data_IF_079562865430
#
_entry.id   IF_079562865430
#
_cell.length_a   1.000
_cell.length_b   1.000
_cell.length_c   1.000
_cell.angle_alpha   90.00
_cell.angle_beta   90.00
_cell.angle_gamma   90.00
#
_symmetry.space_group_name_H-M   'P 1'
#
loop_
_entity.id
_entity.type
_entity.pdbx_description
1 polymer ?
#
# COMPACT_ATOMS: atom_id res chain seq x y z
N UNK A 1 -7.01 18.00 -1.62
CA UNK A 1 -7.28 17.19 -1.21
C UNK A 1 -8.66 17.19 -0.11
N UNK A 2 -9.55 16.31 -0.24
CA UNK A 2 -11.11 16.69 0.53
C UNK A 2 -11.57 15.25 1.24
N UNK A 3 -11.23 16.15 3.13
CA UNK A 3 -11.70 15.24 3.95
C UNK A 3 -13.38 15.18 3.79
N UNK A 4 -13.95 14.31 4.13
CA UNK A 4 -15.63 14.11 4.05
C UNK A 4 -16.10 13.61 5.41
N UNK A 5 -16.54 14.38 6.01
CA UNK A 5 -17.15 14.16 7.49
C UNK A 5 -18.55 13.04 7.13
N UNK A 6 -18.98 12.05 7.23
CA UNK A 6 -19.89 11.07 6.90
C UNK A 6 -20.74 11.20 7.93
N UNK A 7 -21.76 11.74 8.35
CA UNK A 7 -22.31 11.24 9.27
C UNK A 7 -22.51 11.86 11.10
N UNK A 8 -21.15 12.53 10.73
CA UNK A 8 -20.59 13.42 12.37
C UNK A 8 -19.92 12.02 12.35
N UNK A 9 -18.51 11.55 11.69
CA UNK A 9 -17.68 10.57 12.49
C UNK A 9 -17.07 11.15 13.66
N UNK A 10 -16.70 10.43 14.18
CA UNK A 10 -16.07 10.17 16.18
C UNK A 10 -14.95 10.84 15.63
N UNK A 11 -14.36 11.95 16.23
CA UNK A 11 -12.93 12.01 16.17
C UNK A 11 -12.66 13.12 14.70
N UNK A 12 -13.34 13.25 13.52
CA UNK A 12 -13.00 13.80 12.44
C UNK A 12 -12.22 14.77 12.51
N UNK A 13 -12.60 16.16 12.94
CA UNK A 13 -11.28 17.51 13.08
C UNK A 13 -9.71 16.56 14.33
N UNK A 14 -9.80 15.89 14.73
CA UNK A 14 -8.57 15.48 15.31
C UNK A 14 -7.57 14.42 14.08
N UNK A 15 -8.49 13.69 13.27
CA UNK A 15 -7.65 12.86 12.71
C UNK A 15 -7.35 13.70 11.08
N UNK A 16 -8.31 14.72 10.77
CA UNK A 16 -7.86 15.54 9.90
C UNK A 16 -6.65 16.20 9.82
N UNK A 17 -6.27 16.70 11.63
CA UNK A 17 -5.54 17.47 12.31
C UNK A 17 -4.15 16.59 12.05
N UNK A 18 -4.54 15.65 12.61
CA UNK A 18 -3.36 14.78 12.62
C UNK A 18 -2.63 14.24 11.51
N UNK A 19 -3.27 14.29 9.83
CA UNK A 19 -3.29 13.98 8.84
C UNK A 19 -2.70 15.17 7.75
N UNK A 20 -2.98 16.04 8.33
CA UNK A 20 -2.22 17.60 7.64
C UNK A 20 -1.09 17.99 8.66
N UNK A 21 -0.72 17.45 9.94
CA UNK A 21 0.56 18.14 10.61
C UNK A 21 1.38 16.83 10.87
N UNK A 22 0.58 15.63 11.18
CA UNK A 22 2.14 14.92 11.62
C UNK A 22 2.07 13.96 10.93
N UNK A 23 1.38 13.82 9.10
CA UNK A 23 1.43 13.41 8.17
C UNK A 23 1.96 14.01 7.42
N UNK A 24 1.59 14.98 6.54
CA UNK A 24 1.31 15.43 5.04
C UNK A 24 2.24 16.69 5.69
N UNK A 25 2.64 17.74 6.88
CA UNK A 25 3.54 18.22 6.66
C UNK A 25 5.10 18.22 7.46
N UNK A 26 4.60 16.31 8.10
CA UNK A 26 6.15 16.06 8.87
C UNK A 26 6.71 14.91 8.40
N UNK A 27 6.15 14.30 7.53
CA UNK A 27 6.60 13.14 6.51
C UNK A 27 7.02 13.33 5.11
N UNK A 28 8.40 12.59 4.97
CA UNK A 28 8.78 12.83 3.60
C UNK A 28 8.20 12.05 3.15
N UNK A 29 7.78 11.77 1.76
CA UNK A 29 8.13 13.33 1.01
C UNK A 29 7.19 14.12 0.66
N UNK A 30 6.39 13.51 1.42
CA UNK A 30 4.83 15.29 1.55
C UNK A 30 5.35 16.33 2.02
N UNK A 31 5.81 16.72 2.87
CA UNK A 31 6.27 17.35 3.84
C UNK A 31 7.21 18.00 3.08
N UNK A 32 8.22 17.71 2.21
CA UNK A 32 8.93 18.68 0.72
C UNK A 32 8.07 19.16 -0.05
N UNK A 33 6.64 18.64 -0.57
CA UNK A 33 6.28 19.26 -1.29
C UNK A 33 4.59 19.44 -0.88
N UNK A 34 4.55 20.14 0.61
CA UNK A 34 3.27 20.67 0.56
C UNK A 34 2.73 21.07 0.12
N UNK A 35 3.69 22.40 -0.48
CA UNK A 35 3.06 23.59 -1.17
C UNK A 35 2.19 23.42 -2.07
N UNK A 36 2.26 22.03 -2.39
CA UNK A 36 1.29 21.23 -3.82
C UNK A 36 0.21 20.75 -3.33
N UNK A 37 -0.30 20.79 -1.92
CA UNK A 37 -1.45 20.07 -1.46
C UNK A 37 -1.82 21.17 -0.42
N UNK A 38 -3.31 21.38 -1.04
CA UNK A 38 -4.27 22.39 -0.50
C UNK A 38 -5.16 20.91 -0.07
N UNK A 39 -6.16 21.17 1.07
CA UNK A 39 -6.52 20.51 2.30
C UNK A 39 -8.31 21.00 2.19
N UNK A 40 -9.14 20.69 2.45
CA UNK A 40 -10.57 21.06 2.28
C UNK A 40 -11.31 20.18 3.39
N UNK A 41 -12.24 20.56 4.22
CA UNK A 41 -13.39 19.86 4.66
C UNK A 41 -14.67 20.19 4.13
N UNK A 42 -15.39 18.76 4.30
CA UNK A 42 -16.93 18.84 3.68
C UNK A 42 -17.31 18.08 4.71
N UNK A 43 -18.89 18.23 4.98
CA UNK A 43 -19.81 17.06 5.83
C UNK A 43 -20.73 16.75 4.72
N UNK A 44 -20.76 15.64 4.68
CA UNK A 44 -21.63 14.23 4.17
C UNK A 44 -22.66 13.77 5.13
N UNK A 45 -23.98 13.53 4.78
CA UNK A 45 -25.14 12.89 5.19
C UNK A 45 -25.74 11.53 4.64
N UNK A 46 -26.08 10.84 5.33
CA UNK A 46 -27.31 10.00 4.96
C UNK A 46 -26.17 8.80 4.31
N UNK A 47 -25.17 8.33 5.16
CA UNK A 47 -24.59 6.70 4.52
C UNK A 47 -25.67 5.83 3.85
N UNK A 48 -26.82 5.25 4.03
CA UNK A 48 -27.93 4.67 3.56
C UNK A 48 -27.95 5.24 1.59
N UNK A 49 -28.29 6.71 1.76
CA UNK A 49 -28.47 6.87 0.47
C UNK A 49 -27.51 7.39 -0.42
N UNK A 50 -25.92 7.15 0.61
CA UNK A 50 -25.18 7.04 -0.61
C UNK A 50 -24.27 5.69 -0.80
N UNK A 51 -24.87 4.64 -0.12
CA UNK A 51 -24.75 3.02 -0.57
C UNK A 51 -23.48 2.37 0.19
N UNK A 52 -23.03 3.21 1.54
CA UNK A 52 -22.24 2.95 2.63
C UNK A 52 -22.88 1.29 3.26
N UNK A 53 -21.51 0.63 3.13
CA UNK A 53 -21.71 -1.06 3.42
C UNK A 53 -20.29 -1.10 4.14
N UNK A 54 -20.73 -1.73 5.70
CA UNK A 54 -19.23 -2.30 6.00
C UNK A 54 -18.98 -3.56 4.77
N UNK A 55 -17.69 -3.47 4.98
CA UNK A 55 -16.66 -4.71 4.21
C UNK A 55 -15.68 -4.86 4.99
N UNK A 56 -16.10 -6.12 5.29
CA UNK A 56 -15.22 -6.76 6.36
C UNK A 56 -15.82 -8.12 7.42
N UNK A 57 -14.97 -9.09 7.75
CA UNK A 57 -15.39 -10.03 8.74
C UNK A 57 -14.57 -9.72 10.27
N UNK A 58 -15.94 -9.45 10.66
CA UNK A 58 -15.53 -9.36 12.22
C UNK A 58 -14.41 -8.21 13.23
N UNK A 59 -13.18 -8.52 12.39
CA UNK A 59 -12.02 -8.00 12.92
C UNK A 59 -11.61 -6.52 12.78
N UNK A 60 -12.11 -6.27 11.98
CA UNK A 60 -11.92 -5.17 11.50
C UNK A 60 -12.98 -4.55 10.27
N UNK A 61 -13.59 -3.77 10.53
CA UNK A 61 -14.89 -3.05 9.47
C UNK A 61 -14.24 -1.59 9.24
N UNK A 62 -13.52 -2.12 7.55
CA UNK A 62 -13.47 -1.37 6.98
C UNK A 62 -15.15 -1.08 6.07
N UNK A 63 -14.82 0.11 5.12
CA UNK A 63 -16.13 0.48 4.50
C UNK A 63 -16.16 1.01 3.50
N UNK A 64 -17.30 1.04 2.71
CA UNK A 64 -17.05 1.78 1.08
C UNK A 64 -18.16 1.76 0.28
N UNK A 65 -18.43 2.92 0.15
CA UNK A 65 -19.84 3.26 -0.46
C UNK A 65 -20.02 3.46 -1.87
N UNK A 66 -21.38 3.84 -2.59
CA UNK A 66 -21.26 4.13 -3.86
C UNK A 66 -20.39 5.18 -4.71
N UNK A 67 -19.10 5.40 -4.95
CA UNK A 67 -18.20 5.67 -5.69
C UNK A 67 -18.82 7.38 -6.32
N UNK A 68 -19.95 6.82 -7.26
CA UNK A 68 -20.50 7.86 -8.26
C UNK A 68 -21.78 8.75 -7.37
N UNK A 69 -22.33 8.06 -6.20
CA UNK A 69 -23.02 8.67 -5.33
C UNK A 69 -22.00 9.84 -4.46
N UNK A 70 -21.21 9.59 -3.76
CA UNK A 70 -20.10 10.47 -2.96
C UNK A 70 -19.83 11.64 -3.64
N UNK A 71 -19.50 11.33 -5.37
CA UNK A 71 -19.33 12.06 -6.15
C UNK A 71 -20.09 13.37 -6.64
N UNK A 72 -21.10 12.70 -6.78
CA UNK A 72 -22.52 13.78 -6.59
C UNK A 72 -22.52 14.33 -5.46
N UNK A 73 -22.65 13.97 -4.45
CA UNK A 73 -22.74 14.84 -3.15
C UNK A 73 -21.54 16.15 -2.96
N UNK A 74 -20.51 15.31 -3.24
CA UNK A 74 -19.18 16.72 -3.37
C UNK A 74 -19.50 17.29 -3.96
N UNK A 75 -20.28 17.48 -5.87
CA UNK A 75 -20.07 18.06 -6.46
C UNK A 75 -21.43 19.28 -6.09
N UNK A 76 -22.69 18.86 -5.13
CA UNK A 76 -23.44 19.48 -4.64
C UNK A 76 -22.91 20.85 -3.29
N UNK A 77 -21.98 20.62 -3.12
CA UNK A 77 -21.24 21.30 -1.65
C UNK A 77 -20.12 22.45 -2.44
N UNK A 78 -19.13 22.10 -2.95
CA UNK A 78 -18.49 22.32 -4.05
C UNK A 78 -18.23 22.46 -5.52
N UNK A 79 -17.72 23.78 -6.39
CA UNK A 79 -17.43 23.26 -7.10
C UNK A 79 -15.98 23.36 -7.86
N UNK A 80 -15.82 22.12 -8.08
CA UNK A 80 -14.37 21.09 -8.19
C UNK A 80 -14.21 20.72 -9.75
N UNK A 81 -13.39 21.46 -10.43
CA UNK A 81 -12.98 21.55 -11.78
C UNK A 81 -12.20 20.16 -12.22
N UNK A 82 -11.69 19.63 -11.62
CA UNK A 82 -11.14 17.69 -11.54
C UNK A 82 -11.59 17.43 -10.58
N UNK A 83 -12.99 16.67 -10.01
CA UNK A 83 -13.26 15.91 -8.91
C UNK A 83 -12.55 14.71 -9.14
N UNK A 84 -12.41 13.83 -10.10
CA UNK A 84 -11.77 12.42 -10.76
C UNK A 84 -10.15 12.64 -10.34
N UNK A 85 -9.45 13.56 -10.62
CA UNK A 85 -7.74 14.36 -10.07
C UNK A 85 -7.87 14.49 -8.90
N UNK A 86 -9.07 14.73 -7.70
CA UNK A 86 -8.64 15.05 -6.21
C UNK A 86 -8.86 13.96 -5.62
N UNK A 87 -7.96 13.38 -4.64
CA UNK A 87 -7.94 12.71 -3.70
C UNK A 87 -9.05 13.16 -2.40
N UNK A 88 -9.83 12.25 -2.25
CA UNK A 88 -10.89 12.21 -1.61
C UNK A 88 -10.64 10.96 0.05
N UNK A 89 -11.10 11.68 0.80
CA UNK A 89 -11.05 10.37 2.17
C UNK A 89 -12.34 10.96 3.10
N UNK A 90 -13.09 9.97 3.03
CA UNK A 90 -14.77 9.87 3.48
C UNK A 90 -14.01 9.02 4.65
N UNK A 91 -14.64 9.63 6.13
CA UNK A 91 -14.43 9.39 7.26
C UNK A 91 -15.31 8.89 7.77
N UNK A 92 -15.97 7.94 8.62
CA UNK A 92 -17.30 7.72 9.08
C UNK A 92 -17.53 6.82 10.31
N UNK A 93 -18.50 6.90 11.10
CA UNK A 93 -18.47 5.90 12.20
C UNK A 93 -18.69 4.75 12.29
N UNK A 94 -17.62 3.96 11.69
CA UNK A 94 -16.81 2.83 11.51
C UNK A 94 -15.97 2.09 12.05
N UNK A 95 -16.21 0.34 12.38
CA UNK A 95 -14.87 0.07 13.00
C UNK A 95 -13.79 -0.01 12.36
N UNK A 96 -12.38 -0.34 12.94
CA UNK A 96 -11.25 -0.04 12.48
C UNK A 96 -10.92 -0.40 10.78
N UNK A 97 -10.44 0.68 9.87
CA UNK A 97 -9.97 -0.19 8.56
C UNK A 97 -10.05 1.13 8.05
N UNK A 98 -9.02 1.17 6.66
CA UNK A 98 -9.34 1.98 5.50
C UNK A 98 -9.64 0.98 4.35
N UNK A 99 -9.76 1.50 3.01
CA UNK A 99 -9.86 1.15 1.75
C UNK A 99 -8.90 1.64 0.92
N UNK A 100 -7.95 1.13 0.28
CA UNK A 100 -7.56 2.13 -1.44
C UNK A 100 -8.26 2.43 -2.19
N UNK A 101 -8.68 3.16 -2.95
CA UNK A 101 -9.11 3.25 -3.81
C UNK A 101 -9.44 4.55 -4.59
N UNK A 102 -10.21 5.02 -5.65
CA UNK A 102 -10.28 6.46 -6.08
C UNK A 102 -10.46 7.26 -4.75
N UNK A 103 -11.71 6.82 -4.16
CA UNK A 103 -12.12 7.25 -2.73
C UNK A 103 -11.47 6.57 -1.49
N UNK A 104 -11.01 7.05 -0.36
CA UNK A 104 -10.22 6.52 0.38
C UNK A 104 -11.03 6.72 1.55
N UNK A 105 -11.92 5.40 1.99
CA UNK A 105 -12.85 5.10 3.18
C UNK A 105 -11.96 5.04 4.42
N UNK A 106 -12.39 5.56 5.15
CA UNK A 106 -11.31 5.35 7.11
C UNK A 106 -12.48 5.26 8.12
N UNK A 107 -12.57 4.61 8.68
CA UNK A 107 -13.07 3.73 9.86
C UNK A 107 -12.90 4.89 10.74
N UNK A 108 -13.16 5.75 11.88
CA UNK A 108 -13.62 6.47 12.59
C UNK A 108 -14.37 5.34 14.07
N UNK A 109 -13.96 4.81 14.82
CA UNK A 109 -14.95 4.01 15.83
C UNK A 109 -15.47 4.75 17.27
N UNK A 110 -16.82 5.58 17.02
CA UNK A 110 -17.47 5.28 18.21
C UNK A 110 -17.69 4.99 19.77
N UNK A 111 -16.53 3.72 19.03
CA UNK A 111 -16.65 2.39 20.61
C UNK A 111 -14.96 2.86 21.44
N UNK A 112 -13.87 3.62 20.27
CA UNK A 112 -12.91 4.06 20.93
C UNK A 112 -12.71 5.17 22.08
N UNK A 113 -12.14 5.01 23.51
CA UNK A 113 -12.06 5.56 24.49
C UNK A 113 -12.56 7.39 24.32
N UNK A 114 -11.12 7.82 23.32
CA UNK A 114 -10.61 9.39 23.02
C UNK A 114 -9.96 9.34 21.66
N UNK A 115 -9.53 10.78 21.60
CA UNK A 115 -8.69 10.93 20.66
C UNK A 115 -7.71 10.74 20.57
N UNK A 116 -6.90 10.35 21.39
CA UNK A 116 -5.36 9.94 21.72
C UNK A 116 -5.47 8.19 21.04
N UNK A 117 -6.12 7.40 21.61
CA UNK A 117 -6.55 6.04 21.46
C UNK A 117 -7.01 5.93 19.53
N UNK A 118 -7.80 6.87 18.95
CA UNK A 118 -7.96 7.32 17.62
C UNK A 118 -6.92 7.37 16.97
N UNK A 119 -6.23 8.46 17.15
CA UNK A 119 -5.00 8.68 16.30
C UNK A 119 -4.00 7.57 16.16
N UNK A 120 -3.83 7.08 17.59
CA UNK A 120 -2.70 6.03 17.80
C UNK A 120 -3.19 4.59 17.00
N UNK A 121 -4.66 4.54 17.11
CA UNK A 121 -4.98 3.53 15.76
C UNK A 121 -5.09 3.76 14.44
N UNK A 122 -5.09 4.58 14.04
CA UNK A 122 -4.52 5.21 12.81
C UNK A 122 -3.51 5.90 11.80
N UNK A 123 -2.48 5.88 13.20
CA UNK A 123 -1.20 6.31 12.91
C UNK A 123 -1.31 5.82 11.60
N UNK A 124 -0.52 7.57 10.98
CA UNK A 124 -0.14 7.36 9.53
C UNK A 124 -1.28 6.52 8.65
N UNK A 125 -2.19 5.95 8.74
CA UNK A 125 -2.83 5.36 7.81
C UNK A 125 -3.54 6.18 6.62
N UNK A 126 -3.64 7.58 6.80
CA UNK A 126 -3.99 8.83 5.48
C UNK A 126 -3.17 8.36 5.02
N UNK A 127 -2.07 8.53 5.19
CA UNK A 127 -0.85 9.07 3.83
C UNK A 127 -0.19 7.41 3.38
N UNK A 128 -0.76 6.45 4.45
CA UNK A 128 -0.38 4.77 3.56
C UNK A 128 -1.28 5.12 2.38
N UNK A 129 -2.32 4.82 2.43
CA UNK A 129 -3.69 4.62 1.66
C UNK A 129 -3.60 5.76 0.79
N UNK A 130 -3.06 6.81 0.62
CA UNK A 130 -2.67 7.97 -0.42
C UNK A 130 -1.46 7.38 -1.55
N UNK A 131 -0.30 6.07 -0.55
CA UNK A 131 0.24 5.96 -1.08
C UNK A 131 0.05 5.32 -2.65
N UNK A 132 -1.18 4.00 -2.37
CA UNK A 132 -2.14 3.75 -3.24
C UNK A 132 -2.78 4.21 -4.18
N UNK A 133 -3.26 5.72 -4.10
CA UNK A 133 -3.39 6.67 -4.69
C UNK A 133 -2.28 6.90 -5.72
N UNK A 134 -1.16 6.98 -5.57
CA UNK A 134 -0.01 7.60 -6.61
C UNK A 134 0.81 6.32 -6.63
N UNK A 135 0.36 5.06 -7.01
CA UNK A 135 0.68 3.54 -7.53
C UNK A 135 1.22 3.08 -6.70
N UNK A 136 1.36 2.93 -5.65
CA UNK A 136 2.16 2.30 -4.34
C UNK A 136 1.20 1.39 -3.99
N UNK A 137 2.37 -0.03 -3.91
CA UNK A 137 1.13 -1.14 -3.34
C UNK A 137 1.68 -1.94 -1.99
N UNK A 138 0.85 -2.37 -1.06
CA UNK A 138 1.56 -2.82 0.05
C UNK A 138 2.18 -3.76 -0.17
N UNK A 139 3.47 -3.57 1.01
CA UNK A 139 4.29 -4.29 1.54
C UNK A 139 4.56 -5.25 2.30
N UNK A 140 3.02 -5.13 3.28
CA UNK A 140 2.64 -6.49 3.74
C UNK A 140 2.18 -7.36 3.60
N UNK A 141 1.78 -8.64 4.08
CA UNK A 141 1.69 -9.95 4.44
C UNK A 141 0.22 -9.55 4.79
N UNK A 142 -1.25 -9.41 2.96
CA UNK A 142 -2.13 -10.54 3.20
C UNK A 142 -1.54 -11.51 2.19
N UNK A 143 -2.18 -13.32 2.61
CA UNK A 143 -2.18 -13.81 1.33
C UNK A 143 -1.22 -14.82 1.58
N UNK A 144 -0.77 -15.58 2.93
CA UNK A 144 -1.35 -16.89 3.66
C UNK A 144 -2.36 -17.20 3.91
N UNK A 145 -3.09 -18.08 3.64
CA UNK A 145 -4.11 -18.70 4.34
C UNK A 145 -4.07 -19.60 5.58
N UNK A 146 -4.59 -19.55 6.78
CA UNK A 146 -4.62 -20.18 8.11
C UNK A 146 -3.95 -21.64 7.83
N UNK A 147 -3.95 -22.10 6.51
CA UNK A 147 -3.80 -23.67 6.39
C UNK A 147 -2.02 -23.58 5.53
N UNK A 148 -1.81 -21.99 5.66
CA UNK A 148 -0.40 -22.30 4.83
C UNK A 148 -0.56 -22.15 3.23
N UNK A 149 -1.56 -22.31 2.67
CA UNK A 149 -1.45 -22.04 1.20
C UNK A 149 -1.76 -21.13 0.83
N UNK A 150 -0.87 -20.20 -0.46
CA UNK A 150 -0.45 -18.99 -1.37
C UNK A 150 -2.04 -18.63 -1.35
N UNK A 151 -3.27 -17.32 -1.11
CA UNK A 151 -4.42 -16.79 -1.30
C UNK A 151 -4.48 -17.12 -3.27
N UNK A 152 -5.02 -17.52 -3.60
CA UNK A 152 -5.44 -17.81 -5.03
C UNK A 152 -6.22 -16.41 -5.96
N UNK A 153 -5.32 -15.84 -6.81
CA UNK A 153 -6.26 -15.18 -7.72
C UNK A 153 -5.35 -13.40 -7.73
N UNK A 154 -4.35 -13.42 -7.16
CA UNK A 154 -3.94 -12.55 -6.99
C UNK A 154 -1.97 -13.12 -7.96
N UNK A 155 -2.13 -11.99 -9.29
CA UNK A 155 -0.95 -12.48 -9.93
C UNK A 155 0.17 -12.62 -9.48
N UNK A 156 1.30 -13.40 -9.53
CA UNK A 156 2.96 -12.76 -9.76
C UNK A 156 3.37 -11.81 -10.66
N UNK A 157 2.49 -11.74 -11.75
CA UNK A 157 2.88 -10.53 -12.79
C UNK A 157 2.23 -9.59 -12.90
N UNK A 158 1.52 -9.10 -11.77
CA UNK A 158 0.82 -7.62 -11.00
C UNK A 158 2.10 -6.98 -10.37
N UNK A 159 2.26 -7.56 -9.53
CA UNK A 159 3.41 -7.37 -8.77
C UNK A 159 4.57 -6.71 -9.49
N UNK A 160 4.88 -7.27 -9.90
CA UNK A 160 6.09 -6.58 -11.23
C UNK A 160 5.53 -5.15 -11.63
N UNK A 161 4.11 -4.91 -11.92
CA UNK A 161 3.46 -3.77 -12.50
C UNK A 161 3.55 -2.94 -11.69
N UNK A 162 3.17 -2.52 -9.97
CA UNK A 162 3.58 -1.51 -9.34
C UNK A 162 4.62 -0.91 -8.38
N UNK A 163 4.85 0.66 -8.41
CA UNK A 163 6.13 1.44 -8.46
C UNK A 163 6.93 0.86 -7.36
N UNK A 164 6.80 0.73 -6.61
CA UNK A 164 7.24 0.30 -5.45
C UNK A 164 7.86 -1.74 -5.28
N UNK A 165 7.26 -1.95 -6.05
CA UNK A 165 7.60 -4.09 -5.76
C UNK A 165 8.24 -4.20 -7.27
N UNK A 166 9.26 -5.09 -7.12
CA UNK A 166 9.80 -5.62 -7.84
C UNK A 166 9.52 -6.78 -8.67
N UNK A 167 9.70 -7.04 -9.62
CA UNK A 167 9.65 -8.40 -10.54
C UNK A 167 11.31 -9.00 -10.16
N UNK A 168 11.70 -10.42 -10.75
CA UNK A 168 12.90 -11.01 -10.65
C UNK A 168 13.96 -10.30 -10.80
N UNK A 169 15.02 -9.65 -9.73
CA UNK A 169 16.06 -9.29 -9.42
C UNK A 169 16.38 -7.47 -8.99
N UNK A 170 15.09 -7.00 -8.89
CA UNK A 170 15.27 -5.32 -8.75
C UNK A 170 15.19 -4.60 -9.38
N UNK A 171 14.89 -5.05 -10.77
CA UNK A 171 14.99 -4.43 -11.97
C UNK A 171 14.79 -3.08 -12.05
N UNK A 172 13.49 -2.68 -11.81
CA UNK A 172 13.21 -1.32 -11.50
C UNK A 172 14.40 -0.37 -10.93
N UNK A 173 14.61 -0.89 -9.93
CA UNK A 173 15.98 0.11 -9.40
C UNK A 173 17.17 -0.22 -10.46
N UNK A 174 17.20 -1.43 -10.52
CA UNK A 174 18.67 -2.81 -10.95
C UNK A 174 19.67 -2.22 -12.38
N UNK A 175 18.25 -1.38 -13.25
CA UNK A 175 18.97 -1.56 -14.70
C UNK A 175 19.31 -3.12 -15.13
N UNK A 176 19.18 -3.69 -14.86
CA UNK A 176 20.26 -5.12 -14.98
C UNK A 176 19.04 -6.13 -14.78
N UNK A 177 18.84 -7.17 -15.71
CA UNK A 177 18.18 -8.29 -15.58
C UNK A 177 18.86 -9.14 -15.47
N UNK A 178 18.85 -10.28 -13.98
CA UNK A 178 19.39 -11.45 -14.42
C UNK A 178 18.15 -12.65 -14.01
N UNK A 179 17.94 -14.03 -14.49
CA UNK A 179 17.44 -14.78 -13.52
C UNK A 179 17.50 -14.63 -12.49
N UNK A 180 16.11 -15.11 -11.61
CA UNK A 180 16.02 -15.32 -10.39
C UNK A 180 17.06 -16.67 -9.44
N UNK A 181 17.05 -18.09 -10.39
CA UNK A 181 17.94 -18.81 -10.39
C UNK A 181 19.30 -18.14 -10.02
N UNK A 182 19.98 -17.12 -10.39
CA UNK A 182 21.17 -16.49 -10.49
C UNK A 182 21.40 -15.81 -9.28
N UNK A 183 21.01 -15.57 -8.34
CA UNK A 183 20.46 -15.02 -7.09
C UNK A 183 21.20 -16.11 -6.12
N UNK A 184 22.46 -15.70 -5.60
CA UNK A 184 22.86 -16.35 -3.88
C UNK A 184 21.61 -16.33 -2.48
N UNK A 185 21.35 -17.56 -2.80
CA UNK A 185 20.08 -17.84 -1.64
C UNK A 185 21.08 -17.25 -0.24
N UNK A 186 20.69 -17.09 0.62
CA UNK A 186 20.80 -16.56 1.91
C UNK A 186 21.18 -18.27 2.75
N UNK A 187 22.34 -18.74 3.14
CA UNK A 187 22.56 -19.27 4.26
C UNK A 187 21.62 -19.86 5.56
N UNK A 188 20.64 -18.63 5.70
CA UNK A 188 19.71 -18.76 6.49
C UNK A 188 18.37 -19.14 5.85
N UNK A 189 18.24 -19.22 5.01
CA UNK A 189 17.02 -19.43 3.82
C UNK A 189 16.27 -20.85 4.26
N UNK A 190 15.21 -21.09 5.32
CA UNK A 190 15.00 -22.48 5.74
C UNK A 190 13.83 -22.92 4.51
N UNK A 191 12.95 -22.61 4.19
CA UNK A 191 11.93 -22.86 3.80
C UNK A 191 12.28 -23.70 2.34
N UNK A 192 13.23 -23.54 1.67
CA UNK A 192 13.37 -24.01 0.33
C UNK A 192 13.83 -25.74 0.98
N UNK A 193 14.43 -25.46 1.89
CA UNK A 193 14.84 -27.48 2.75
C UNK A 193 14.00 -28.36 2.85
N UNK A 194 12.30 -27.86 2.74
CA UNK A 194 11.19 -28.64 3.03
C UNK A 194 10.68 -29.12 1.61
N UNK A 195 10.61 -30.65 1.27
CA UNK A 195 10.05 -31.42 0.39
C UNK A 195 8.76 -31.79 0.47
N UNK A 196 7.67 -31.33 1.54
CA UNK A 196 6.66 -31.65 1.97
C UNK A 196 5.69 -30.76 2.32
N UNK A 197 4.10 -30.49 2.12
CA UNK A 197 3.48 -29.31 2.37
C UNK A 197 3.08 -29.36 3.86
N UNK A 198 2.89 -30.56 4.06
CA UNK A 198 3.17 -30.60 6.13
C UNK A 198 4.22 -29.86 7.09
N UNK A 199 5.68 -30.31 6.07
CA UNK A 199 6.77 -29.39 6.66
C UNK A 199 6.90 -28.39 6.61
N UNK A 200 6.55 -27.76 5.48
CA UNK A 200 6.47 -25.96 4.71
C UNK A 200 5.56 -25.63 5.70
N UNK A 201 4.31 -25.71 5.32
CA UNK A 201 3.20 -24.97 6.01
C UNK A 201 3.34 -25.29 8.11
N UNK A 202 3.98 -26.21 8.42
CA UNK A 202 3.96 -26.32 9.98
C UNK A 202 5.35 -24.81 10.43
N UNK A 203 5.94 -24.77 9.48
CA UNK A 203 7.16 -23.78 9.97
C UNK A 203 6.91 -22.50 10.73
N UNK A 204 7.32 -22.21 12.12
CA UNK A 204 7.59 -21.07 12.84
C UNK A 204 6.01 -20.20 12.37
N UNK A 205 4.55 -21.29 12.34
CA UNK A 205 3.21 -20.69 12.67
C UNK A 205 2.60 -21.15 14.30
N UNK A 206 1.81 -19.96 14.51
CA UNK A 206 0.94 -20.36 16.12
C UNK A 206 0.04 -20.88 15.75
N UNK A 207 -0.78 -21.12 16.59
CA UNK A 207 -2.29 -22.10 16.50
C UNK A 207 -3.22 -21.42 15.13
N UNK A 208 -2.88 -20.14 15.49
CA UNK A 208 -3.74 -19.58 14.58
C UNK A 208 -3.76 -19.40 12.51
N UNK A 209 -2.36 -20.09 12.54
CA UNK A 209 -1.67 -20.10 11.36
C UNK A 209 -1.11 -18.95 11.05
N UNK A 210 -0.84 -17.92 12.37
CA UNK A 210 -0.22 -16.51 12.33
C UNK A 210 1.71 -16.99 11.97
N UNK A 211 2.15 -16.29 11.41
CA UNK A 211 3.86 -16.58 11.22
C UNK A 211 4.45 -15.96 12.91
N UNK A 212 4.84 -16.31 13.55
CA UNK A 212 5.75 -15.98 14.65
C UNK A 212 7.15 -15.38 14.14
N UNK A 213 7.13 -14.62 15.34
CA UNK A 213 8.54 -13.78 15.41
C UNK A 213 10.08 -15.19 16.12
N UNK A 214 10.61 -15.05 15.28
CA UNK A 214 11.70 -15.74 15.43
C UNK A 214 12.65 -15.29 16.72
N UNK A 215 13.74 -16.02 17.97
CA UNK A 215 14.10 -15.33 18.98
C UNK A 215 15.17 -14.28 18.23
N UNK A 216 15.50 -13.99 17.28
CA UNK A 216 16.31 -12.75 16.67
C UNK A 216 15.32 -11.81 15.81
N UNK A 217 14.08 -11.51 16.62
CA UNK A 217 12.64 -10.68 15.93
C UNK A 217 12.69 -10.41 14.27
N UNK A 218 13.01 -11.75 13.38
CA UNK A 218 12.44 -11.92 11.91
C UNK A 218 10.94 -12.50 12.40
N UNK A 219 10.13 -11.63 11.46
CA UNK A 219 9.08 -12.78 11.51
C UNK A 219 9.54 -13.46 10.13
N UNK A 220 9.68 -15.18 10.29
CA UNK A 220 9.31 -16.15 8.68
C UNK A 220 8.77 -17.35 9.00
N UNK A 221 8.10 -17.30 8.14
CA UNK A 221 7.10 -18.85 7.84
C UNK A 221 7.38 -18.91 6.38
N UNK A 222 6.79 -20.50 6.32
CA UNK A 222 6.97 -20.60 4.83
C UNK A 222 5.66 -20.95 4.10
N UNK A 223 5.40 -20.58 2.89
CA UNK A 223 4.00 -21.00 2.01
C UNK A 223 4.19 -22.35 1.08
N UNK A 224 3.39 -22.87 0.57
CA UNK A 224 3.21 -24.14 -0.32
C UNK A 224 2.38 -23.47 -1.66
N UNK A 225 2.88 -23.76 -2.40
CA UNK A 225 2.69 -23.18 -3.90
C UNK A 225 2.33 -24.86 -4.46
N UNK A 226 0.39 -25.31 -4.56
CA UNK A 226 0.65 -26.10 -5.51
C UNK A 226 0.96 -26.60 -6.78
N UNK A 227 0.91 -25.53 -6.86
CA UNK A 227 0.93 -25.77 -8.65
C UNK A 227 1.94 -24.95 -9.53
N UNK A 228 3.26 -24.67 -8.88
CA UNK A 228 4.30 -23.36 -9.34
C UNK A 228 5.00 -24.04 -8.60
N UNK A 229 6.67 -24.04 -8.58
CA UNK A 229 7.65 -24.44 -8.37
C UNK A 229 8.13 -22.54 -8.61
N UNK A 230 9.00 -22.26 -7.62
CA UNK A 230 9.78 -20.98 -7.17
C UNK A 230 10.93 -20.98 -8.17
N UNK A 231 11.45 -20.14 -8.63
CA UNK A 231 12.60 -19.79 -9.91
C UNK A 231 13.52 -19.50 -8.98
N UNK A 232 13.77 -18.75 -8.26
CA UNK A 232 14.41 -18.22 -7.05
C UNK A 232 14.85 -19.51 -6.28
N UNK A 233 13.79 -20.29 -5.47
CA UNK A 233 14.11 -21.19 -4.46
C UNK A 233 14.64 -22.57 -4.92
N UNK A 234 14.16 -22.60 -6.17
CA UNK A 234 14.21 -24.00 -7.08
C UNK A 234 12.81 -24.82 -6.00
N UNK A 235 12.14 -24.46 -5.65
CA UNK A 235 10.77 -25.32 -4.94
C UNK A 235 9.56 -24.96 -4.53
N UNK A 236 8.46 -25.75 -3.83
CA UNK A 236 7.34 -25.20 -3.72
C UNK A 236 6.89 -24.84 -2.37
N UNK A 237 8.20 -24.87 -1.67
CA UNK A 237 8.27 -24.20 -0.77
C UNK A 237 8.56 -23.19 -0.37
N UNK A 238 8.76 -22.24 -0.06
CA UNK A 238 9.44 -20.59 -0.27
C UNK A 238 8.60 -19.87 1.01
N UNK A 239 9.19 -18.77 2.06
CA UNK A 239 9.04 -17.87 2.82
C UNK A 239 7.87 -17.12 2.36
N UNK A 240 7.07 -16.84 3.19
CA UNK A 240 5.83 -16.17 3.04
C UNK A 240 5.56 -14.78 3.21
N UNK A 241 7.33 -14.50 4.14
CA UNK A 241 8.14 -13.57 4.52
C UNK A 241 8.82 -13.02 3.11
N UNK A 242 9.19 -11.73 3.49
CA UNK A 242 10.02 -11.21 2.41
C UNK A 242 11.57 -10.98 3.23
N UNK A 243 11.94 -11.55 3.88
CA UNK A 243 13.50 -12.09 4.81
C UNK A 243 14.53 -11.88 4.26
N UNK A 244 14.37 -12.58 3.20
CA UNK A 244 15.53 -13.11 2.25
C UNK A 244 16.30 -11.87 1.38
N UNK A 245 17.43 -11.24 1.91
CA UNK A 245 18.24 -10.51 1.38
C UNK A 245 19.16 -10.99 0.37
N UNK A 246 18.86 -10.29 -1.16
CA UNK A 246 19.61 -10.83 -2.16
C UNK A 246 20.48 -9.92 -2.85
N UNK A 247 20.71 -8.94 -2.15
CA UNK A 247 21.97 -8.54 -1.65
C UNK A 247 22.10 -7.90 -3.51
N UNK A 248 21.52 -6.95 -3.53
CA UNK A 248 22.19 -5.56 -4.60
C UNK A 248 20.86 -4.66 -4.37
N UNK A 249 21.32 -3.84 -3.83
CA UNK A 249 21.27 -2.48 -3.42
C UNK A 249 21.47 -1.61 -4.59
N UNK A 250 20.12 -1.03 -5.43
CA UNK A 250 20.56 -0.35 -6.62
C UNK A 250 20.18 0.74 -6.49
N UNK A 251 19.66 1.21 -5.38
CA UNK A 251 18.90 2.53 -4.88
C UNK A 251 19.79 2.26 -3.39
N UNK A 252 21.31 3.17 -3.26
CA UNK A 252 21.93 3.06 -1.68
C UNK A 252 21.12 3.11 -0.73
N UNK A 253 20.76 1.78 0.30
CA UNK A 253 20.36 1.52 1.70
C UNK A 253 18.85 0.87 1.37
N UNK A 254 18.17 0.67 -0.18
CA UNK A 254 17.51 0.60 -0.58
C UNK A 254 17.52 -1.54 -1.01
N UNK A 255 17.48 -2.18 0.33
CA UNK A 255 17.65 -3.83 0.29
C UNK A 255 16.85 -3.95 -1.23
N UNK A 256 17.11 -5.49 -1.27
CA UNK A 256 16.60 -6.48 -2.26
C UNK A 256 16.20 -7.38 -1.59
N UNK A 257 14.88 -7.55 -1.03
CA UNK A 257 14.29 -8.53 0.48
C UNK A 257 13.45 -9.58 -0.90
N UNK A 258 13.55 -11.06 -0.83
CA UNK A 258 12.75 -11.86 -1.76
C UNK A 258 12.03 -12.39 -0.48
N UNK A 259 10.32 -12.18 -0.94
CA UNK A 259 9.43 -12.43 -0.29
C UNK A 259 8.15 -11.45 -0.13
N UNK A 260 7.03 -11.04 -1.00
CA UNK A 260 6.33 -10.17 -0.38
C UNK A 260 5.14 -10.78 -0.74
N UNK A 261 4.15 -9.81 -0.73
CA UNK A 261 2.79 -10.12 -1.24
C UNK A 261 1.81 -11.51 -1.35
N UNK A 262 1.01 -11.58 -0.47
CA UNK A 262 0.37 -13.48 -1.13
C UNK A 262 0.94 -14.20 -1.99
N UNK A 263 2.14 -14.82 -1.52
CA UNK A 263 2.99 -16.30 -1.47
C UNK A 263 3.20 -15.75 -3.09
N UNK A 264 3.93 -14.49 -3.47
CA UNK A 264 4.16 -14.28 -4.70
C UNK A 264 5.88 -13.57 -4.89
N UNK A 265 6.32 -14.23 -6.11
CA UNK A 265 7.76 -13.74 -6.57
C UNK A 265 7.68 -12.23 -6.69
N UNK A 266 8.09 -11.26 -5.76
CA UNK A 266 8.31 -9.98 -5.50
C UNK A 266 9.43 -9.68 -4.75
N UNK A 267 10.18 -8.85 -5.16
CA UNK A 267 10.89 -7.90 -4.34
C UNK A 267 10.42 -6.58 -3.92
N UNK A 268 11.40 -6.70 -2.68
CA UNK A 268 10.53 -5.52 -1.87
C UNK A 268 12.28 -4.53 -1.24
N UNK A 269 11.89 -3.55 -1.03
CA UNK A 269 12.92 -2.27 -0.16
C UNK A 269 13.20 -2.97 1.11
N UNK A 270 12.25 -3.27 1.83
CA UNK A 270 12.24 -3.35 3.37
C UNK A 270 11.62 -4.60 3.51
N UNK A 271 12.51 -4.73 5.21
CA UNK A 271 12.59 -6.17 5.65
C UNK A 271 11.54 -6.71 6.75
N UNK A 272 11.26 -5.14 7.56
CA UNK A 272 10.84 -5.34 8.69
C UNK A 272 9.11 -3.96 8.72
N UNK A 273 8.05 -4.11 9.93
CA UNK A 273 6.80 -3.17 9.64
C UNK A 273 7.47 -1.76 9.83
N UNK A 274 8.49 -1.49 10.50
CA UNK A 274 9.47 -0.06 11.01
C UNK A 274 10.10 0.28 9.52
N UNK A 275 10.13 -0.21 8.63
CA UNK A 275 10.90 0.09 7.65
C UNK A 275 10.34 0.82 6.84
N UNK A 276 9.11 0.92 6.31
CA UNK A 276 7.95 1.52 5.51
C UNK A 276 6.56 1.51 5.82
N UNK A 277 6.03 3.18 6.00
CA UNK A 277 4.71 3.16 6.07
C UNK A 277 3.80 2.59 5.62
N UNK A 278 4.63 1.88 4.01
CA UNK A 278 3.68 1.02 3.06
C UNK A 278 3.86 -0.87 3.42
N UNK A 279 4.69 -0.92 4.93
CA UNK A 279 4.73 -1.95 5.25
C UNK A 279 3.49 -2.12 6.45
N UNK A 280 3.82 -1.13 7.32
CA UNK A 280 2.64 -0.98 8.59
C UNK A 280 2.72 0.58 8.54
N UNK A 281 1.60 0.99 8.52
CA UNK A 281 1.22 2.51 8.76
C UNK A 281 1.24 2.84 10.21
N UNK A 282 0.75 1.97 10.90
CA UNK A 282 0.75 2.23 12.16
C UNK A 282 2.11 1.93 13.11
N UNK A 283 2.97 1.65 12.69
CA UNK A 283 4.75 0.80 12.68
C UNK A 283 5.70 1.60 11.98
N UNK A 284 5.35 2.04 11.31
CA UNK A 284 6.77 2.83 10.57
C UNK A 284 6.19 4.81 10.71
N UNK A 285 7.22 5.36 10.79
CA UNK A 285 7.14 6.81 10.67
C UNK A 285 7.95 7.23 9.42
N UNK A 286 7.89 6.55 8.39
CA UNK A 286 8.83 7.03 7.04
C UNK A 286 8.01 5.71 5.55
N UNK A 287 8.47 6.79 4.56
CA UNK A 287 8.16 5.60 3.68
C UNK A 287 9.34 5.14 3.22
N UNK A 288 10.38 3.92 2.82
CA UNK A 288 11.60 3.00 2.48
C UNK A 288 11.90 4.22 1.30
N UNK A 289 13.29 4.01 0.93
CA UNK A 289 14.21 5.31 -0.05
C UNK A 289 13.64 4.63 -1.31
N UNK A 290 12.39 3.63 -1.85
CA UNK A 290 11.97 3.35 -2.80
C UNK A 290 10.12 4.25 -2.89
N UNK A 291 9.79 3.76 -2.04
CA UNK A 291 8.10 4.71 -1.84
C UNK A 291 8.73 5.93 -1.69
N UNK A 292 9.54 6.46 -1.18
CA UNK A 292 9.68 7.89 -1.04
C UNK A 292 10.33 8.28 -2.35
N UNK A 293 11.14 7.49 -2.87
CA UNK A 293 11.52 8.39 -4.43
C UNK A 293 10.54 8.33 -5.27
N UNK A 294 9.68 7.32 -5.51
CA UNK A 294 8.61 7.16 -6.26
C UNK A 294 7.27 8.52 -6.01
N UNK A 295 7.26 8.38 -4.75
CA UNK A 295 6.11 9.48 -4.23
C UNK A 295 6.67 10.57 -4.77
N UNK A 296 7.96 11.05 -4.06
CA UNK A 296 8.47 12.33 -4.98
C UNK A 296 8.57 12.63 -5.96
N UNK A 297 8.69 11.86 -6.95
CA UNK A 297 8.66 12.04 -8.67
C UNK A 297 7.39 12.31 -8.57
N UNK A 298 6.53 11.34 -8.21
CA UNK A 298 4.73 11.71 -8.72
C UNK A 298 4.54 13.00 -8.46
N UNK A 299 4.59 13.28 -6.85
CA UNK A 299 4.38 14.56 -6.51
C UNK A 299 4.97 15.76 -7.31
N UNK A 300 6.01 15.50 -7.75
CA UNK A 300 6.94 16.43 -7.95
C UNK A 300 6.64 16.96 -9.48
N UNK A 301 6.27 15.70 -10.52
CA UNK A 301 6.04 15.54 -11.85
C UNK A 301 4.79 15.75 -12.38
N UNK A 302 3.24 15.45 -11.14
CA UNK A 302 2.01 15.62 -11.48
C UNK A 302 1.71 16.55 -10.54
N UNK A 303 2.25 17.22 -9.29
CA UNK A 303 1.68 17.84 -8.39
C UNK A 303 1.11 19.76 -9.37
N UNK A 304 2.60 19.80 -10.04
CA UNK A 304 1.79 21.38 -11.16
C UNK A 304 2.13 20.77 -12.74
N UNK A 305 1.09 21.08 -13.09
CA UNK A 305 1.42 20.85 -14.32
C UNK A 305 2.10 21.43 -15.45
N UNK A 306 3.11 22.72 -14.20
CA UNK A 306 3.54 23.79 -14.70
C UNK A 306 5.43 23.31 -15.20
N UNK A 307 5.69 22.38 -14.31
CA UNK A 307 7.16 21.69 -14.30
C UNK A 307 7.22 20.80 -15.83
N UNK A 308 7.68 21.64 -17.02
CA UNK A 308 7.46 21.39 -18.11
C UNK A 308 9.12 20.67 -18.56
N UNK A 309 9.97 20.36 -17.78
CA UNK A 309 11.57 20.04 -17.61
C UNK A 309 11.40 18.10 -18.60
N UNK A 310 11.81 18.31 -19.42
CA UNK A 310 11.97 16.63 -19.97
C UNK A 310 11.88 15.47 -19.29
N UNK A 311 12.74 15.63 -18.12
CA UNK A 311 12.41 14.74 -17.07
C UNK A 311 11.32 14.45 -16.38
N UNK A 312 10.46 15.25 -15.99
CA UNK A 312 8.96 15.21 -15.39
C UNK A 312 8.24 14.71 -16.98
N UNK A 313 8.57 15.18 -18.19
CA UNK A 313 7.38 14.83 -19.46
C UNK A 313 7.58 13.44 -19.45
N UNK A 314 8.83 13.01 -19.20
CA UNK A 314 9.24 11.71 -19.47
C UNK A 314 8.60 10.38 -18.28
N UNK A 315 8.78 11.13 -17.22
CA UNK A 315 8.04 10.30 -16.29
C UNK A 315 6.75 10.26 -16.34
N UNK A 316 5.72 11.28 -16.61
CA UNK A 316 4.40 11.76 -16.64
C UNK A 316 3.85 10.94 -17.86
N UNK A 317 4.46 10.38 -18.92
CA UNK A 317 4.21 9.44 -20.13
C UNK A 317 4.43 8.14 -19.48
N UNK A 318 5.51 7.72 -18.97
CA UNK A 318 5.80 6.27 -18.29
C UNK A 318 4.65 6.14 -17.63
N UNK A 319 4.36 7.18 -16.39
CA UNK A 319 3.51 6.99 -14.94
C UNK A 319 2.23 6.73 -15.59
N UNK A 320 1.24 7.36 -16.10
CA UNK A 320 0.61 7.41 -17.16
C UNK A 320 0.44 6.07 -18.00
N UNK A 321 0.81 5.26 -18.68
CA UNK A 321 1.01 4.20 -19.51
C UNK A 321 1.21 3.16 -18.13
N UNK A 322 1.89 3.08 -16.81
CA UNK A 322 1.54 2.43 -15.92
C UNK A 322 0.32 2.09 -15.38
N UNK A 323 0.13 3.59 -14.84
CA UNK A 323 -1.62 4.00 -14.41
C UNK A 323 -2.67 3.29 -15.07
N UNK A 324 -2.75 3.39 -16.43
CA UNK A 324 -4.05 2.68 -17.18
C UNK A 324 -3.50 1.05 -17.79
N UNK A 325 -2.43 0.95 -17.97
CA UNK A 325 -2.60 -0.78 -17.75
C UNK A 325 -2.47 -1.58 -16.73
N UNK A 326 -1.94 -1.11 -15.63
CA UNK A 326 -1.50 -1.89 -14.34
C UNK A 326 -3.31 -1.13 -13.22
N UNK A 327 -3.32 -0.21 -13.47
CA UNK A 327 -4.68 0.18 -12.41
C UNK A 327 -5.73 1.44 -13.35
N UNK A 328 -6.21 0.38 -13.91
CA UNK A 328 -7.24 1.53 -15.07
C UNK A 328 -8.32 2.32 -14.49
N UNK A 329 -8.56 1.73 -13.19
CA UNK A 329 -9.65 2.71 -12.10
C UNK A 329 -9.09 3.68 -11.26
N UNK A 330 -7.75 4.01 -11.43
CA UNK A 330 -6.89 5.24 -11.11
C UNK A 330 -6.85 6.11 -12.09
N UNK A 331 -6.97 5.93 -13.45
CA UNK A 331 -5.98 6.90 -14.41
C UNK A 331 -6.75 8.57 -14.31
N UNK A 332 -7.54 8.56 -13.33
CA UNK A 332 -7.72 10.08 -12.80
C UNK A 332 -6.95 10.30 -11.77
N UNK A 333 -7.08 9.46 -10.82
CA UNK A 333 -6.71 9.83 -9.06
C UNK A 333 -5.29 10.09 -9.08
N UNK A 334 -4.63 11.21 -8.09
CA UNK A 334 -3.21 11.87 -8.34
C UNK A 334 -2.45 11.55 -9.86
N UNK A 335 -3.16 11.71 -10.53
CA UNK A 335 -2.86 11.36 -12.32
C UNK A 335 -2.23 13.00 -12.50
N UNK A 336 -1.05 12.84 -13.30
CA UNK A 336 -0.58 13.65 -13.72
C UNK A 336 -1.59 14.92 -14.67
N UNK A 337 -2.53 14.58 -14.49
CA UNK A 337 -3.71 15.41 -15.23
C UNK A 337 -4.05 15.17 -16.62
N UNK A 338 -4.45 13.78 -16.40
CA UNK A 338 -4.91 13.06 -18.08
C UNK A 338 -6.74 13.29 -18.76
N UNK A 339 -6.28 14.96 -18.93
CA UNK A 339 -7.00 15.23 -19.66
C UNK A 339 -7.54 14.19 -21.36
N UNK A 340 -7.97 12.82 -21.57
CA UNK A 340 -8.36 12.57 -22.33
C UNK A 340 -9.18 13.40 -23.20
N UNK A 341 -9.07 13.60 -24.44
CA UNK A 341 -9.49 14.35 -25.50
C UNK A 341 -11.25 13.41 -25.42
#
# INVERSE_FOLDING_TARGET
MLFADLDNAPYFDEIVEDAILNQFQALAPFRDYVSNFAFYRLALSDAGALGCKATGNSNGASFSCDDDRIHQAILQQCDVDDLYGTIKVVIADTGYGASGGEIIYLGSDSGWPDAETALYKLNNLVVHEVGHNFGLADLYDGGTNADGSAVSGWPSSLSRQWRNLDGPGCDKWCSSFKPASEYTQSASAACHTFDSKDACTGYNRDTQGECTTDEGGTVECCAWSEDTVDDYFGAQCTPAWGTEDIGLDCLEGAGCYYGGAYGNNSWRPAKTWSDSIMYGAGQSAAFDSVSERELSEAIRCCGTSDDATASCASFREEYTAFIKDSQPYKDRVGSCGFHGT
#
